data_IF_442610876884
#
_entry.id   IF_442610876884
#
_cell.length_a   1.000
_cell.length_b   1.000
_cell.length_c   1.000
_cell.angle_alpha   90.00
_cell.angle_beta   90.00
_cell.angle_gamma   90.00
#
_symmetry.space_group_name_H-M   'P 1'
#
loop_
_entity.id
_entity.type
_entity.pdbx_description
1 polymer ?
#
# COMPACT_ATOMS: atom_id res chain seq x y z
N UNK A 1 -58.13 8.39 -17.95
CA UNK A 1 -57.82 8.28 -16.32
C UNK A 1 -56.96 7.39 -16.27
N UNK A 2 -55.69 7.92 -16.18
CA UNK A 2 -54.25 6.88 -16.48
C UNK A 2 -54.00 7.14 -14.84
N UNK A 3 -53.59 6.11 -13.84
CA UNK A 3 -53.20 6.19 -12.57
C UNK A 3 -51.56 6.72 -12.24
N UNK A 4 -51.59 7.87 -11.72
CA UNK A 4 -50.28 8.74 -11.28
C UNK A 4 -49.05 7.49 -10.88
N UNK A 5 -48.23 6.80 -11.54
CA UNK A 5 -47.24 6.18 -10.80
C UNK A 5 -46.48 6.90 -9.77
N UNK A 6 -46.32 6.70 -8.56
CA UNK A 6 -45.69 7.76 -7.29
C UNK A 6 -44.48 6.99 -7.62
N UNK A 7 -43.43 8.10 -8.29
CA UNK A 7 -41.99 8.49 -8.11
C UNK A 7 -41.75 8.16 -6.25
N UNK A 8 -41.02 7.05 -5.71
CA UNK A 8 -40.82 6.91 -4.43
C UNK A 8 -39.44 7.26 -4.19
N UNK A 9 -39.43 8.79 -3.81
CA UNK A 9 -38.19 9.55 -3.20
C UNK A 9 -37.11 8.47 -2.40
N UNK A 10 -36.06 8.18 -2.81
CA UNK A 10 -34.80 8.21 -2.13
C UNK A 10 -35.06 6.31 -1.10
N UNK A 11 -34.22 5.60 -1.86
CA UNK A 11 -33.15 4.57 -0.82
C UNK A 11 -32.15 4.67 -1.19
N UNK A 12 -31.28 5.75 -0.64
CA UNK A 12 -29.61 5.78 -0.70
C UNK A 12 -29.26 4.56 0.37
N UNK A 13 -28.54 3.99 -0.34
CA UNK A 13 -28.01 2.71 0.37
C UNK A 13 -26.60 2.86 1.26
N UNK A 14 -27.09 3.43 2.74
CA UNK A 14 -26.23 3.59 3.71
C UNK A 14 -25.72 2.58 3.41
N UNK A 15 -24.22 2.33 2.96
CA UNK A 15 -22.96 1.41 2.94
C UNK A 15 -22.26 1.47 4.83
N UNK A 16 -22.58 1.12 5.64
CA UNK A 16 -21.78 1.50 6.73
C UNK A 16 -20.68 -0.01 6.23
N UNK A 17 -19.83 0.16 5.23
CA UNK A 17 -18.34 0.19 5.53
C UNK A 17 -17.72 1.01 5.31
N UNK A 18 -16.27 1.01 6.42
CA UNK A 18 -15.42 1.73 6.35
C UNK A 18 -14.86 2.47 5.09
N UNK A 19 -15.14 3.16 4.76
CA UNK A 19 -13.96 3.59 3.20
C UNK A 19 -12.39 3.19 3.70
N UNK A 20 -12.12 3.00 2.32
CA UNK A 20 -10.65 2.81 2.46
C UNK A 20 -10.12 4.06 3.06
N UNK A 21 -8.79 3.40 4.15
CA UNK A 21 -7.93 4.58 4.33
C UNK A 21 -6.87 4.87 3.61
N UNK A 22 -6.99 6.05 3.49
CA UNK A 22 -6.24 6.78 2.70
C UNK A 22 -4.91 8.08 3.69
N UNK A 23 -3.70 7.23 3.49
CA UNK A 23 -2.81 8.40 4.03
C UNK A 23 -2.12 8.91 3.05
N UNK A 24 -1.57 10.03 2.91
CA UNK A 24 -0.66 10.98 2.47
C UNK A 24 0.82 11.22 3.18
N UNK A 25 1.87 11.07 2.30
CA UNK A 25 3.28 11.47 3.13
C UNK A 25 3.60 12.69 2.07
N UNK A 26 4.96 13.21 2.61
CA UNK A 26 5.43 13.67 1.42
C UNK A 26 7.13 13.55 1.73
N UNK A 27 8.00 13.31 0.76
CA UNK A 27 9.36 13.07 1.04
C UNK A 27 9.96 13.84 0.53
N UNK A 28 10.60 15.01 0.86
CA UNK A 28 11.91 15.34 -0.23
C UNK A 28 13.13 14.65 -0.47
N UNK A 29 13.36 15.09 -1.68
CA UNK A 29 14.66 14.45 -2.17
C UNK A 29 15.59 15.76 -2.98
N UNK A 30 16.67 15.53 -1.82
CA UNK A 30 17.69 17.08 -2.59
C UNK A 30 18.92 16.90 -3.76
N UNK A 31 18.90 14.92 -4.01
CA UNK A 31 20.30 14.40 -4.71
C UNK A 31 19.48 13.61 -5.65
N UNK A 32 20.29 13.17 -6.79
CA UNK A 32 19.68 12.54 -8.09
C UNK A 32 19.68 11.00 -7.42
N UNK A 33 21.22 10.79 -6.42
CA UNK A 33 21.41 9.35 -5.91
C UNK A 33 20.43 8.92 -5.17
N UNK A 34 19.84 9.82 -4.59
CA UNK A 34 18.46 9.76 -3.11
C UNK A 34 17.25 9.37 -4.39
N UNK A 35 16.59 10.73 -5.08
CA UNK A 35 15.58 10.32 -6.00
C UNK A 35 16.01 8.46 -6.79
N UNK A 36 17.12 8.11 -7.36
CA UNK A 36 17.29 6.89 -7.82
C UNK A 36 17.16 5.29 -6.69
N UNK A 37 17.40 5.67 -5.63
CA UNK A 37 17.17 5.10 -4.55
C UNK A 37 15.49 4.61 -4.47
N UNK A 38 14.89 5.85 -4.18
CA UNK A 38 13.63 5.91 -4.04
C UNK A 38 12.80 5.13 -5.35
N UNK A 39 13.53 5.23 -6.36
CA UNK A 39 12.80 4.77 -7.73
C UNK A 39 13.06 2.90 -7.77
N UNK A 40 14.51 3.13 -7.77
CA UNK A 40 15.00 1.67 -7.52
C UNK A 40 15.94 1.90 -8.98
N UNK A 41 15.65 0.96 -9.84
CA UNK A 41 16.24 0.23 -10.92
C UNK A 41 16.13 -1.06 -11.46
N UNK A 42 15.49 -1.55 -12.60
CA UNK A 42 15.48 -2.57 -13.38
C UNK A 42 16.67 -3.25 -13.79
N UNK A 43 16.43 -4.32 -13.23
CA UNK A 43 17.71 -5.57 -13.97
C UNK A 43 18.22 -4.99 -15.49
N UNK A 44 19.19 -5.42 -15.55
CA UNK A 44 19.63 -5.27 -17.39
C UNK A 44 20.61 -6.33 -17.33
N UNK A 45 20.93 -7.03 -18.39
CA UNK A 45 21.94 -7.70 -18.88
C UNK A 45 22.99 -7.49 -18.22
N UNK A 46 23.68 -8.59 -17.64
CA UNK A 46 24.90 -8.08 -16.76
C UNK A 46 24.55 -7.38 -15.39
N UNK A 47 23.79 -6.77 -14.85
CA UNK A 47 23.23 -5.98 -13.62
C UNK A 47 22.02 -6.35 -13.14
N UNK A 48 22.06 -6.51 -11.88
CA UNK A 48 20.68 -6.94 -11.16
C UNK A 48 19.97 -5.79 -10.66
N UNK A 49 18.86 -6.39 -10.54
CA UNK A 49 17.89 -5.13 -9.96
C UNK A 49 17.90 -4.76 -8.95
N UNK A 50 17.77 -3.36 -8.74
CA UNK A 50 18.05 -2.71 -7.63
C UNK A 50 16.72 -2.45 -7.04
N UNK A 51 16.15 -2.96 -5.86
CA UNK A 51 14.82 -2.58 -5.24
C UNK A 51 14.91 -0.81 -4.32
N UNK A 52 14.15 -0.44 -5.00
CA UNK A 52 13.53 0.64 -4.73
C UNK A 52 12.61 1.16 -3.42
N UNK A 53 12.58 1.88 -2.86
CA UNK A 53 12.12 1.97 -1.19
C UNK A 53 10.77 1.85 -1.16
N UNK A 54 9.72 1.69 -2.86
CA UNK A 54 8.70 1.52 -2.98
C UNK A 54 8.48 -0.47 -3.24
N UNK A 55 9.50 -0.86 -3.66
CA UNK A 55 9.49 -2.39 -3.98
C UNK A 55 9.95 -3.29 -2.96
N UNK A 56 10.74 -2.16 -2.20
CA UNK A 56 11.10 -2.50 -0.42
C UNK A 56 9.88 -2.57 0.10
N UNK A 57 9.08 -1.59 0.22
CA UNK A 57 8.26 -1.68 1.19
C UNK A 57 6.85 -2.35 0.52
N UNK A 58 6.81 -2.37 -0.54
CA UNK A 58 5.34 -4.08 -1.46
C UNK A 58 6.80 -5.54 -0.35
N UNK A 59 7.02 -5.68 -0.49
CA UNK A 59 7.52 -7.18 0.26
C UNK A 59 7.85 -6.94 1.82
N UNK A 60 7.69 -5.64 2.89
CA UNK A 60 7.87 -5.49 3.98
C UNK A 60 6.57 -5.46 4.27
N UNK A 61 5.50 -4.85 3.51
CA UNK A 61 3.70 -5.34 4.11
C UNK A 61 3.06 -6.20 4.95
N UNK A 62 3.81 -7.21 3.69
CA UNK A 62 2.93 -9.00 3.97
C UNK A 62 3.66 -9.32 5.42
N UNK A 63 5.11 -8.97 5.40
CA UNK A 63 5.88 -9.75 7.26
C UNK A 63 4.99 -8.82 8.14
N UNK A 64 4.84 -7.44 7.84
CA UNK A 64 3.74 -6.46 8.81
C UNK A 64 2.60 -7.60 9.33
N UNK A 65 1.96 -7.85 8.33
CA UNK A 65 0.61 -8.01 8.22
C UNK A 65 0.76 -9.62 9.26
N UNK A 66 1.95 -10.73 8.82
CA UNK A 66 2.05 -11.60 8.94
C UNK A 66 2.11 -11.72 10.91
N UNK A 67 3.49 -10.28 11.14
CA UNK A 67 3.71 -10.31 12.30
C UNK A 67 2.12 -9.70 13.31
N UNK A 68 1.42 -9.05 13.28
CA UNK A 68 0.23 -8.35 13.28
C UNK A 68 -0.44 -9.95 13.57
N UNK A 69 -0.52 -10.59 12.70
CA UNK A 69 -1.39 -12.06 12.84
C UNK A 69 -0.64 -13.20 13.63
N UNK A 70 0.10 -12.75 14.64
CA UNK A 70 1.16 -13.39 15.87
C UNK A 70 1.97 -14.52 15.16
N UNK A 71 2.23 -14.01 13.96
CA UNK A 71 3.70 -15.55 12.98
C UNK A 71 4.56 -15.15 13.72
N UNK A 72 5.45 -15.69 14.35
CA UNK A 72 6.29 -15.62 15.05
C UNK A 72 7.80 -15.28 14.05
N UNK A 73 7.67 -16.32 13.15
CA UNK A 73 9.07 -16.11 12.05
C UNK A 73 8.78 -14.72 11.24
N UNK A 74 7.65 -13.85 11.46
CA UNK A 74 7.33 -12.76 10.44
C UNK A 74 7.95 -11.89 11.76
N UNK A 75 7.54 -11.69 13.04
CA UNK A 75 8.76 -10.96 13.98
C UNK A 75 10.21 -11.38 14.25
N UNK A 76 10.36 -12.45 13.75
CA UNK A 76 12.19 -12.46 13.60
C UNK A 76 12.23 -12.21 12.31
N UNK A 77 11.74 -11.94 11.44
CA UNK A 77 12.33 -11.14 10.32
C UNK A 77 12.27 -9.63 10.08
N UNK A 78 11.54 -9.54 10.93
CA UNK A 78 11.23 -8.10 11.53
C UNK A 78 12.46 -7.68 12.29
N UNK A 79 12.71 -7.91 12.95
CA UNK A 79 14.12 -8.17 14.00
C UNK A 79 15.15 -8.15 12.89
N UNK A 80 15.27 -8.83 11.76
CA UNK A 80 16.65 -8.84 11.05
C UNK A 80 16.43 -7.77 10.34
N UNK A 81 15.51 -7.67 9.83
CA UNK A 81 15.17 -6.25 9.35
C UNK A 81 15.97 -4.76 9.55
N UNK A 82 15.67 -4.74 11.16
CA UNK A 82 15.93 -3.80 11.78
C UNK A 82 16.83 -3.54 12.27
N UNK A 83 18.22 -4.52 12.03
CA UNK A 83 19.42 -4.64 12.74
C UNK A 83 20.19 -4.59 11.16
#
# INVERSE_FOLDING_TARGET
MNPIVADTPGAVKETTTPGVLRGAVWLRLQTRQAERLIHGRSGNEGKPAIIGLAGFADRLKPIWQAAQDDDPYADWWLIRIHE
#
